data_IF_584377043817
#
_entry.id   IF_584377043817
#
_cell.length_a   1.000
_cell.length_b   1.000
_cell.length_c   1.000
_cell.angle_alpha   90.00
_cell.angle_beta   90.00
_cell.angle_gamma   90.00
#
_symmetry.space_group_name_H-M   'P 1'
#
loop_
_entity.id
_entity.type
_entity.pdbx_description
1 polymer ?
#
# COMPACT_ATOMS: atom_id res chain seq x y z
N UNK A 1 -15.65 -14.15 -3.39
CA UNK A 1 -13.94 -14.28 -3.27
C UNK A 1 -13.40 -13.69 -2.27
N UNK A 2 -13.23 -12.67 -1.49
CA UNK A 2 -13.02 -11.83 -0.32
C UNK A 2 -12.73 -13.03 0.85
N UNK A 3 -14.34 -13.29 1.42
CA UNK A 3 -14.43 -14.09 2.31
C UNK A 3 -13.51 -15.76 2.50
N UNK A 4 -13.35 -16.18 1.20
CA UNK A 4 -12.54 -17.28 0.82
C UNK A 4 -10.87 -17.07 1.33
N UNK A 5 -10.38 -15.55 0.94
CA UNK A 5 -8.91 -15.19 1.32
C UNK A 5 -8.98 -14.81 2.76
N UNK A 6 -10.07 -14.27 3.20
CA UNK A 6 -10.07 -14.10 4.99
C UNK A 6 -10.16 -14.79 5.61
N UNK A 7 -11.23 -15.97 5.08
CA UNK A 7 -11.49 -17.16 5.75
C UNK A 7 -9.57 -17.87 6.04
N UNK A 8 -9.15 -18.16 5.04
CA UNK A 8 -8.14 -19.01 5.06
C UNK A 8 -6.89 -18.10 5.37
N UNK A 9 -6.57 -16.56 5.39
CA UNK A 9 -5.84 -16.05 6.10
C UNK A 9 -6.06 -16.34 7.90
N UNK A 10 -7.35 -16.35 8.48
CA UNK A 10 -7.16 -17.00 9.45
C UNK A 10 -7.18 -17.96 10.34
N UNK A 11 -7.54 -18.96 9.58
CA UNK A 11 -7.22 -20.37 9.48
C UNK A 11 -5.90 -20.96 9.59
N UNK A 12 -4.89 -20.43 8.89
CA UNK A 12 -3.43 -20.27 8.62
C UNK A 12 -3.04 -19.79 9.97
N UNK A 13 -3.58 -18.94 10.39
CA UNK A 13 -3.02 -18.59 11.64
C UNK A 13 -3.35 -19.23 12.96
N UNK A 14 -4.96 -19.94 13.10
CA UNK A 14 -4.89 -20.92 13.60
C UNK A 14 -4.47 -21.84 13.37
N UNK A 15 -4.01 -22.56 12.52
CA UNK A 15 -2.82 -23.84 12.38
C UNK A 15 -1.49 -23.73 12.68
N UNK A 16 -1.06 -25.14 12.86
CA UNK A 16 0.41 -25.28 12.74
C UNK A 16 1.09 -24.77 11.20
N UNK A 17 0.36 -24.79 10.00
CA UNK A 17 1.03 -23.91 9.25
C UNK A 17 1.45 -21.91 9.34
N UNK A 18 1.09 -21.61 10.65
CA UNK A 18 1.39 -20.12 10.51
C UNK A 18 2.77 -20.18 11.46
N UNK A 19 4.00 -19.96 10.43
CA UNK A 19 5.42 -20.24 10.91
C UNK A 19 5.95 -18.55 10.49
N UNK A 20 6.15 -17.64 11.72
CA UNK A 20 6.39 -16.36 11.33
C UNK A 20 7.61 -15.96 10.86
N UNK A 21 8.16 -15.39 9.68
CA UNK A 21 9.33 -14.74 9.97
C UNK A 21 9.96 -13.78 10.57
N UNK A 22 8.90 -12.94 11.07
CA UNK A 22 9.26 -11.57 11.42
C UNK A 22 8.95 -11.68 13.45
N UNK A 23 8.50 -10.76 13.77
CA UNK A 23 8.62 -10.45 14.94
C UNK A 23 7.20 -10.76 15.65
N UNK A 24 6.26 -10.33 14.84
CA UNK A 24 4.83 -10.58 15.13
C UNK A 24 4.03 -11.13 14.44
N UNK A 25 3.25 -11.55 14.18
CA UNK A 25 1.80 -12.35 13.49
C UNK A 25 1.02 -10.89 13.44
N UNK A 26 1.22 -10.55 12.08
CA UNK A 26 -0.14 -9.61 11.86
C UNK A 26 -1.34 -9.66 11.93
N UNK A 27 -2.81 -10.13 12.64
CA UNK A 27 -3.95 -10.82 12.45
C UNK A 27 -4.88 -9.77 11.71
N UNK A 28 -4.64 -8.58 10.47
CA UNK A 28 -5.32 -8.07 10.10
C UNK A 28 -5.38 -8.24 8.16
N UNK A 29 -6.61 -8.36 7.92
CA UNK A 29 -6.11 -8.27 6.79
C UNK A 29 -7.32 -7.11 5.58
N UNK A 30 -7.01 -6.88 4.87
CA UNK A 30 -7.14 -5.51 3.98
C UNK A 30 -7.84 -5.92 2.84
N UNK A 31 -8.72 -5.74 2.25
CA UNK A 31 -9.61 -5.67 1.15
C UNK A 31 -9.27 -4.36 0.21
N UNK A 32 -9.03 -3.88 -1.23
CA UNK A 32 -8.93 -3.11 -1.69
C UNK A 32 -10.11 -3.10 -2.59
N UNK A 33 -10.72 -1.73 -2.51
CA UNK A 33 -12.14 -1.70 -3.48
C UNK A 33 -12.23 -0.29 -3.99
N UNK A 34 -13.13 -0.03 -5.33
CA UNK A 34 -12.88 1.19 -5.86
C UNK A 34 -13.97 2.02 -4.53
N UNK A 35 -14.30 3.43 -4.57
CA UNK A 35 -14.76 3.86 -3.97
C UNK A 35 -15.48 5.46 -4.31
N UNK A 36 -16.87 5.68 -4.28
CA UNK A 36 -17.44 6.72 -4.86
C UNK A 36 -18.65 6.81 -3.95
N UNK A 37 -19.35 7.88 -3.07
CA UNK A 37 -20.58 7.72 -2.61
C UNK A 37 -21.38 9.07 -2.86
N UNK A 38 -22.54 8.74 -2.92
CA UNK A 38 -23.40 9.67 -3.80
C UNK A 38 -24.92 9.45 -2.75
N UNK A 39 -25.87 10.08 -2.42
CA UNK A 39 -27.17 10.07 -2.25
C UNK A 39 -28.26 8.95 -3.48
N UNK A 40 -27.52 9.30 -4.57
CA UNK A 40 -27.95 9.16 -5.60
C UNK A 40 -26.76 7.95 -6.65
N UNK A 41 -27.50 6.84 -6.45
CA UNK A 41 -26.87 5.69 -7.21
C UNK A 41 -26.35 5.91 -8.43
N UNK A 42 -27.06 6.60 -9.57
CA UNK A 42 -25.94 6.89 -10.75
C UNK A 42 -25.03 8.37 -11.02
N UNK A 43 -25.14 8.77 -9.92
CA UNK A 43 -24.42 10.06 -9.89
C UNK A 43 -23.05 9.38 -9.14
N UNK A 44 -22.93 8.27 -8.15
CA UNK A 44 -21.97 7.69 -7.64
C UNK A 44 -21.68 7.23 -8.57
N UNK A 45 -21.94 6.30 -9.04
CA UNK A 45 -20.98 5.59 -10.47
C UNK A 45 -21.12 6.22 -11.42
N UNK A 46 -21.44 7.65 -12.03
CA UNK A 46 -20.67 8.53 -12.69
C UNK A 46 -19.53 9.41 -12.33
N UNK A 47 -19.49 9.51 -11.52
CA UNK A 47 -18.53 10.05 -10.26
C UNK A 47 -17.01 8.92 -10.50
N UNK A 48 -16.96 7.74 -9.88
CA UNK A 48 -16.14 6.95 -9.35
C UNK A 48 -15.81 5.72 -10.80
N UNK A 49 -16.95 5.68 -11.66
CA UNK A 49 -16.49 4.25 -12.56
C UNK A 49 -15.83 4.30 -13.01
N UNK A 50 -15.08 5.27 -13.66
CA UNK A 50 -14.14 5.61 -14.92
C UNK A 50 -12.79 5.53 -14.35
N UNK A 51 -12.56 6.44 -12.77
CA UNK A 51 -11.36 6.36 -12.15
C UNK A 51 -10.77 4.97 -11.73
N UNK A 52 -11.98 4.10 -11.25
CA UNK A 52 -11.82 3.07 -10.76
C UNK A 52 -11.28 1.59 -12.12
N UNK A 53 -12.26 2.19 -13.05
CA UNK A 53 -11.62 1.22 -14.43
C UNK A 53 -10.27 1.94 -14.93
N UNK A 54 -9.95 2.81 -14.63
CA UNK A 54 -8.27 3.34 -14.89
C UNK A 54 -7.30 2.74 -14.41
N UNK A 55 -7.84 2.79 -12.98
CA UNK A 55 -7.21 2.19 -11.78
C UNK A 55 -6.93 0.88 -12.67
N UNK A 56 -8.13 -0.55 -12.49
CA UNK A 56 -7.52 -1.77 -12.96
C UNK A 56 -7.05 -1.62 -14.42
N UNK A 57 -7.35 -0.65 -15.37
CA UNK A 57 -6.61 -1.08 -16.57
C UNK A 57 -4.82 -0.38 -16.44
N UNK A 58 -4.35 0.48 -15.23
CA UNK A 58 -2.80 0.67 -15.07
C UNK A 58 -2.17 -0.65 -14.11
N UNK A 59 -2.93 -1.05 -13.70
CA UNK A 59 -2.73 -2.10 -12.98
C UNK A 59 -2.23 -3.55 -13.89
N UNK A 60 -3.39 -3.49 -14.87
CA UNK A 60 -3.36 -4.75 -16.32
C UNK A 60 -1.49 -4.03 -16.99
N UNK A 61 -1.28 -2.89 -16.79
CA UNK A 61 -0.66 -2.10 -18.33
C UNK A 61 0.92 -2.59 -17.44
N UNK A 62 1.05 -2.18 -15.94
CA UNK A 62 2.16 -1.95 -15.04
C UNK A 62 2.36 -3.53 -14.79
N UNK A 63 1.54 -4.64 -14.84
CA UNK A 63 2.15 -5.68 -13.89
C UNK A 63 1.74 -6.71 -14.95
N UNK A 64 0.76 -6.76 -16.38
CA UNK A 64 0.38 -7.95 -16.98
C UNK A 64 0.81 -7.72 -18.17
N UNK A 65 0.28 -6.70 -19.07
CA UNK A 65 0.76 -6.51 -20.43
C UNK A 65 1.65 -5.59 -21.08
N UNK A 66 2.13 -4.64 -20.20
CA UNK A 66 2.73 -3.23 -20.89
C UNK A 66 3.51 -2.99 -20.85
N UNK A 67 3.91 -2.01 -21.69
CA UNK A 67 5.19 -2.00 -22.18
C UNK A 67 5.32 -0.40 -22.10
N UNK A 68 5.99 0.45 -21.17
CA UNK A 68 6.15 1.73 -21.18
C UNK A 68 7.40 2.13 -20.97
N UNK A 69 7.64 3.77 -21.34
CA UNK A 69 8.83 4.16 -21.60
C UNK A 69 8.94 5.35 -20.65
N UNK A 70 9.30 5.60 -19.68
CA UNK A 70 8.97 6.77 -18.42
C UNK A 70 9.14 8.15 -19.11
N UNK A 71 8.07 8.98 -18.71
CA UNK A 71 8.44 10.40 -19.01
C UNK A 71 7.96 10.38 -20.46
N UNK A 72 7.30 9.71 -21.60
CA UNK A 72 6.49 9.06 -22.47
C UNK A 72 5.22 8.54 -22.50
N UNK A 73 5.52 7.11 -22.12
CA UNK A 73 3.87 6.69 -22.42
C UNK A 73 3.08 7.57 -21.42
N UNK A 74 1.85 7.81 -22.12
CA UNK A 74 0.97 8.02 -21.18
C UNK A 74 -0.09 6.76 -21.24
N UNK A 75 -0.14 6.57 -20.26
CA UNK A 75 -1.02 5.46 -19.91
C UNK A 75 -2.86 5.93 -19.98
N UNK A 76 -2.99 7.00 -19.36
CA UNK A 76 -4.43 7.69 -19.73
C UNK A 76 -4.88 7.65 -21.14
N UNK A 77 -4.02 8.28 -21.67
CA UNK A 77 -4.25 8.06 -23.50
C UNK A 77 -4.49 6.67 -24.12
N UNK A 78 -3.74 5.91 -23.09
CA UNK A 78 -3.88 4.47 -23.99
C UNK A 78 -5.15 3.84 -23.35
N UNK A 79 -5.70 4.27 -21.41
CA UNK A 79 -7.15 3.77 -21.12
C UNK A 79 -8.14 4.60 -21.90
N UNK A 80 -8.01 5.89 -22.57
CA UNK A 80 -9.23 6.23 -23.14
C UNK A 80 -9.57 5.46 -24.62
N UNK A 81 -8.17 5.26 -25.16
CA UNK A 81 -8.96 4.08 -26.60
C UNK A 81 -8.99 2.72 -26.22
N UNK A 82 -9.09 2.61 -25.05
CA UNK A 82 -9.46 1.02 -24.80
C UNK A 82 -11.01 1.10 -24.31
N UNK A 83 -11.23 2.20 -23.12
CA UNK A 83 -12.17 2.03 -22.15
C UNK A 83 -13.81 1.29 -22.30
N UNK A 84 -14.39 1.92 -24.14
CA UNK A 84 -15.31 0.89 -24.38
C UNK A 84 -15.20 -0.50 -24.45
N UNK A 85 -14.28 -0.70 -24.37
CA UNK A 85 -14.20 -2.37 -24.44
C UNK A 85 -13.38 -3.02 -23.35
N UNK A 86 -13.25 -2.59 -22.11
CA UNK A 86 -13.09 -2.97 -21.08
C UNK A 86 -15.21 -3.00 -20.31
N UNK A 87 -14.69 -4.19 -19.44
CA UNK A 87 -15.97 -4.93 -18.61
C UNK A 87 -16.64 -3.43 -17.74
N UNK A 88 -17.60 -3.27 -17.70
CA UNK A 88 -18.46 -2.32 -16.82
C UNK A 88 -17.88 -2.86 -15.35
N UNK A 89 -17.71 -1.72 -14.46
CA UNK A 89 -17.30 -1.91 -13.08
C UNK A 89 -18.35 -2.75 -12.48
N UNK A 90 -18.06 -3.75 -11.91
CA UNK A 90 -18.63 -5.26 -11.51
C UNK A 90 -19.87 -4.32 -10.14
N UNK A 91 -20.79 -4.85 -10.15
CA UNK A 91 -21.75 -4.69 -8.60
C UNK A 91 -20.55 -5.55 -7.62
N UNK A 92 -20.93 -4.31 -6.25
CA UNK A 92 -20.77 -4.81 -5.63
C UNK A 92 -18.76 -4.09 -5.15
N UNK A 93 -18.57 -2.75 -5.78
CA UNK A 93 -17.50 -1.79 -5.75
C UNK A 93 -18.18 -0.89 -4.74
N UNK A 94 -17.29 -0.36 -4.05
CA UNK A 94 -17.28 0.50 -3.01
C UNK A 94 -17.66 1.93 -3.72
N UNK A 95 -18.62 2.13 -4.61
CA UNK A 95 -19.50 2.96 -5.38
C UNK A 95 -20.99 2.57 -5.47
N UNK A 96 -21.58 3.75 -4.71
CA UNK A 96 -22.95 3.58 -4.55
C UNK A 96 -23.25 4.36 -3.22
N UNK A 97 -24.91 4.09 -3.07
CA UNK A 97 -25.43 4.80 -1.73
C UNK A 97 -24.92 4.42 -0.52
N UNK A 98 -25.46 5.57 0.27
CA UNK A 98 -24.65 4.84 1.75
C UNK A 98 -25.27 3.93 2.21
N UNK A 99 -26.61 3.20 2.24
CA UNK A 99 -27.33 2.21 2.46
C UNK A 99 -26.31 1.16 1.88
N UNK A 100 -26.45 1.25 0.67
CA UNK A 100 -25.88 -0.02 -0.16
C UNK A 100 -23.64 -0.22 0.08
N UNK A 101 -23.28 0.90 0.49
CA UNK A 101 -21.97 1.05 1.00
C UNK A 101 -22.04 0.21 2.36
N UNK A 102 -22.90 0.66 3.21
CA UNK A 102 -22.97 0.06 4.57
C UNK A 102 -23.18 -1.61 4.78
N UNK A 103 -23.98 -1.93 3.35
CA UNK A 103 -24.62 -3.48 3.59
C UNK A 103 -23.50 -4.12 2.76
N UNK A 104 -22.40 -3.54 1.97
CA UNK A 104 -21.28 -4.34 1.37
C UNK A 104 -20.41 -4.43 1.75
N UNK A 105 -20.04 -2.84 3.06
CA UNK A 105 -19.14 -3.19 3.72
C UNK A 105 -19.30 -4.12 5.33
N UNK A 106 -20.33 -4.51 5.45
CA UNK A 106 -20.80 -5.14 6.26
C UNK A 106 -20.69 -6.95 5.96
N UNK A 107 -21.32 -7.39 4.99
CA UNK A 107 -20.49 -8.78 4.01
C UNK A 107 -18.91 -8.65 4.37
N UNK A 108 -18.27 -7.54 3.89
CA UNK A 108 -17.00 -7.81 4.05
C UNK A 108 -16.41 -8.43 5.90
N UNK A 109 -17.14 -7.47 6.59
CA UNK A 109 -17.17 -7.66 7.65
C UNK A 109 -17.39 -8.87 8.43
N UNK A 110 -18.30 -9.32 7.97
CA UNK A 110 -18.78 -10.79 8.25
C UNK A 110 -18.44 -11.51 7.59
N UNK A 111 -17.49 -11.50 6.74
CA UNK A 111 -16.77 -12.51 5.94
C UNK A 111 -15.01 -12.27 6.61
N UNK A 112 -14.99 -11.50 7.40
CA UNK A 112 -14.13 -11.39 8.27
C UNK A 112 -12.81 -10.60 7.75
N UNK A 113 -12.92 -9.57 6.97
CA UNK A 113 -12.32 -8.55 6.51
C UNK A 113 -11.82 -7.40 7.62
N UNK A 114 -11.09 -6.82 8.34
CA UNK A 114 -10.91 -5.75 9.23
C UNK A 114 -11.06 -4.39 8.76
N UNK A 115 -10.23 -4.25 7.70
CA UNK A 115 -9.87 -3.08 6.66
C UNK A 115 -10.42 -2.97 5.09
N UNK A 116 -10.82 -1.86 4.90
CA UNK A 116 -11.07 -1.41 3.66
C UNK A 116 -10.42 -0.38 3.04
N UNK A 117 -9.36 -0.40 1.92
CA UNK A 117 -9.11 0.41 1.57
C UNK A 117 -9.38 0.55 0.04
N UNK A 118 -9.71 2.40 -0.30
CA UNK A 118 -10.67 2.60 -0.82
C UNK A 118 -10.08 3.76 -2.08
N UNK A 119 -9.32 2.79 -2.69
CA UNK A 119 -9.44 3.62 -4.27
C UNK A 119 -10.24 4.72 -4.77
N UNK A 120 -10.02 6.15 -4.78
CA UNK A 120 -10.36 6.68 -4.95
C UNK A 120 -9.57 7.99 -5.73
N UNK A 121 -8.58 8.18 -5.94
CA UNK A 121 -7.89 9.23 -6.58
C UNK A 121 -7.18 8.21 -8.09
N UNK A 122 -8.61 7.86 -8.76
CA UNK A 122 -8.11 7.42 -9.78
C UNK A 122 -9.12 8.10 -11.04
N UNK A 123 -7.81 8.11 -12.22
CA UNK A 123 -8.02 8.78 -13.26
C UNK A 123 -8.29 10.31 -13.17
N UNK A 124 -9.05 11.00 -13.50
CA UNK A 124 -9.61 12.32 -13.86
C UNK A 124 -10.80 12.84 -12.47
N UNK A 125 -10.92 11.58 -11.40
CA UNK A 125 -11.33 12.00 -10.33
C UNK A 125 -11.93 13.08 -10.38
N UNK A 126 -12.83 14.24 -9.94
CA UNK A 126 -12.58 15.28 -9.26
C UNK A 126 -12.17 15.49 -8.30
N UNK A 127 -11.68 16.84 -7.62
CA UNK A 127 -11.32 16.90 -6.03
C UNK A 127 -12.54 16.86 -5.35
N UNK A 128 -14.25 17.32 -5.34
CA UNK A 128 -14.79 18.22 -5.21
C UNK A 128 -15.86 16.97 -4.93
N UNK A 129 -15.81 15.91 -5.39
CA UNK A 129 -16.38 14.65 -5.59
C UNK A 129 -15.70 13.95 -4.76
N UNK A 130 -14.51 13.50 -4.26
CA UNK A 130 -13.64 13.27 -3.70
C UNK A 130 -13.83 13.53 -2.09
N UNK A 131 -13.76 15.14 -1.44
CA UNK A 131 -14.48 15.26 -0.56
C UNK A 131 -15.96 15.14 -0.34
N UNK A 132 -16.80 15.53 -1.07
CA UNK A 132 -18.15 15.07 -1.36
C UNK A 132 -18.47 13.73 -0.59
N UNK A 133 -17.74 12.84 -1.44
CA UNK A 133 -17.97 11.28 -0.97
C UNK A 133 -17.40 10.67 0.59
N UNK A 134 -16.38 11.38 0.97
CA UNK A 134 -15.69 10.80 1.88
C UNK A 134 -16.47 11.55 3.19
N UNK A 135 -17.03 13.26 2.77
CA UNK A 135 -17.83 13.44 4.12
C UNK A 135 -19.40 12.53 3.86
N UNK A 136 -19.99 12.20 3.26
CA UNK A 136 -21.06 11.55 3.39
C UNK A 136 -20.87 10.00 3.57
N UNK A 137 -19.80 9.49 3.35
CA UNK A 137 -19.63 8.25 4.13
C UNK A 137 -19.33 7.97 6.02
N UNK A 138 -18.49 9.24 6.22
CA UNK A 138 -18.05 9.62 7.12
C UNK A 138 -19.49 10.33 8.28
N UNK A 139 -20.32 10.52 7.54
CA UNK A 139 -21.31 11.17 8.43
C UNK A 139 -22.66 9.73 8.12
N UNK A 140 -22.97 9.09 7.18
CA UNK A 140 -23.75 8.19 6.80
C UNK A 140 -23.56 6.55 7.33
N UNK A 141 -22.12 6.07 6.74
CA UNK A 141 -22.06 4.92 6.95
C UNK A 141 -20.80 4.28 8.00
N UNK A 142 -19.93 5.33 8.53
CA UNK A 142 -18.98 5.15 9.02
C UNK A 142 -19.28 4.78 10.93
N UNK A 143 -20.71 5.55 11.42
CA UNK A 143 -21.15 5.42 12.89
C UNK A 143 -21.56 3.99 12.44
N UNK A 144 -22.35 3.73 11.63
CA UNK A 144 -22.86 2.21 11.71
C UNK A 144 -22.08 0.82 12.02
N UNK A 145 -20.45 1.17 11.18
CA UNK A 145 -19.62 0.30 10.79
C UNK A 145 -19.03 -0.23 12.05
N UNK A 146 -18.67 1.29 12.79
CA UNK A 146 -17.95 1.18 13.72
C UNK A 146 -18.19 1.47 15.41
N UNK A 147 -19.85 1.13 15.55
CA UNK A 147 -20.14 1.18 16.21
C UNK A 147 -20.21 0.13 17.06
N UNK A 148 -19.37 -1.06 17.22
CA UNK A 148 -18.91 -2.24 17.53
C UNK A 148 -17.88 -2.66 17.76
N UNK A 149 -16.90 -1.92 16.57
CA UNK A 149 -15.54 -2.09 16.43
C UNK A 149 -14.78 -2.82 17.40
N UNK A 150 -14.91 -1.80 18.42
CA UNK A 150 -13.83 -1.78 19.78
C UNK A 150 -13.65 -3.29 19.98
N UNK A 151 -15.35 -4.19 20.74
CA UNK A 151 -15.68 -5.10 20.98
C UNK A 151 -15.44 -6.40 20.28
N UNK A 152 -15.25 -6.19 18.90
CA UNK A 152 -14.90 -7.23 17.75
C UNK A 152 -13.39 -7.39 18.07
N UNK A 153 -13.34 -6.03 17.76
CA UNK A 153 -11.47 -6.69 17.71
C UNK A 153 -10.98 -6.94 19.03
N UNK A 154 -11.52 -6.51 20.07
CA UNK A 154 -11.56 -7.41 21.39
C UNK A 154 -11.48 -8.97 21.18
N UNK A 155 -12.63 -9.33 21.31
CA UNK A 155 -13.01 -10.75 21.01
C UNK A 155 -12.24 -11.80 20.12
N UNK A 156 -12.00 -10.44 18.76
CA UNK A 156 -10.57 -11.50 17.59
C UNK A 156 -9.88 -11.37 18.31
N UNK A 157 -8.70 -10.56 19.23
CA UNK A 157 -7.63 -10.43 19.52
C UNK A 157 -7.63 -11.73 20.69
N UNK A 158 -8.51 -11.64 21.53
CA UNK A 158 -8.48 -12.52 22.38
C UNK A 158 -8.39 -14.11 21.56
N UNK A 159 -9.53 -14.45 20.66
CA UNK A 159 -9.59 -15.75 20.49
C UNK A 159 -7.81 -16.02 19.89
N UNK A 160 -7.67 -15.20 18.86
CA UNK A 160 -6.57 -15.53 18.42
C UNK A 160 -5.28 -15.67 19.16
N UNK A 161 -4.83 -14.74 20.49
CA UNK A 161 -3.95 -14.75 21.23
C UNK A 161 -3.05 -16.40 21.51
N UNK A 162 -3.86 -17.35 21.69
CA UNK A 162 -3.25 -18.69 22.53
C UNK A 162 -2.49 -19.46 20.87
N UNK A 163 -3.65 -19.11 19.26
CA UNK A 163 -3.00 -19.75 18.37
C UNK A 163 -1.35 -19.00 17.53
N UNK A 164 -1.40 -17.28 18.05
CA UNK A 164 -0.36 -16.47 17.51
C UNK A 164 0.86 -17.06 18.49
N UNK A 165 0.72 -17.10 19.88
CA UNK A 165 2.10 -17.48 21.13
C UNK A 165 1.90 -18.79 20.63
N UNK A 166 1.40 -19.85 20.06
CA UNK A 166 2.03 -21.22 19.39
C UNK A 166 2.79 -20.69 17.87
N UNK A 167 2.60 -20.47 17.27
CA UNK A 167 3.07 -19.79 15.97
C UNK A 167 4.78 -19.20 16.64
N UNK A 168 4.51 -18.10 17.22
CA UNK A 168 6.13 -17.25 17.70
C UNK A 168 6.57 -18.19 18.39
N UNK A 169 6.12 -19.29 19.00
CA UNK A 169 7.05 -20.51 19.32
C UNK A 169 7.69 -21.32 18.21
N UNK A 170 7.22 -21.51 17.09
CA UNK A 170 7.43 -22.34 15.89
C UNK A 170 8.66 -21.54 15.01
N UNK A 171 8.89 -20.23 14.95
CA UNK A 171 9.43 -19.44 14.57
C UNK A 171 10.93 -19.83 14.64
N UNK A 172 11.68 -20.05 13.35
CA UNK A 172 13.06 -20.46 13.13
C UNK A 172 13.43 -18.79 13.29
N UNK A 173 14.54 -18.71 14.57
CA UNK A 173 15.45 -17.68 14.96
C UNK A 173 16.59 -17.71 13.50
N UNK A 174 16.86 -16.38 12.75
CA UNK A 174 17.74 -16.38 12.09
C UNK A 174 19.18 -16.11 12.56
N UNK A 175 19.84 -16.55 12.67
CA UNK A 175 21.61 -16.22 13.07
C UNK A 175 21.86 -15.13 12.69
N UNK A 176 22.40 -14.35 13.72
CA UNK A 176 22.70 -12.85 13.85
C UNK A 176 23.35 -12.21 12.66
N UNK A 177 23.86 -11.75 11.39
CA UNK A 177 24.07 -11.41 10.51
C UNK A 177 25.27 -11.03 11.31
N UNK A 178 26.24 -12.03 10.39
CA UNK A 178 27.94 -11.49 10.60
C UNK A 178 28.36 -10.13 9.71
N UNK A 179 28.78 -8.97 10.78
CA UNK A 179 28.87 -7.74 10.07
C UNK A 179 30.11 -7.96 8.86
N UNK A 180 30.74 -9.02 8.64
CA UNK A 180 31.96 -9.02 7.41
C UNK A 180 31.07 -9.64 6.24
N UNK A 181 30.25 -10.10 6.44
CA UNK A 181 29.33 -10.48 5.48
C UNK A 181 28.41 -9.41 4.86
N UNK A 182 28.06 -8.25 5.21
CA UNK A 182 27.08 -7.11 4.80
C UNK A 182 27.87 -6.31 4.10
N UNK A 183 27.71 -6.16 3.01
CA UNK A 183 28.23 -5.48 1.70
C UNK A 183 28.52 -4.29 2.10
N UNK A 184 29.83 -3.43 1.74
CA UNK A 184 29.78 -1.84 1.85
C UNK A 184 29.01 -1.40 1.28
N UNK A 185 27.76 -0.79 0.65
CA UNK A 185 27.32 0.28 -0.29
C UNK A 185 27.71 1.69 -0.21
N UNK A 186 28.23 1.95 -1.42
CA UNK A 186 29.15 3.60 -1.89
C UNK A 186 27.73 4.50 -1.71
N UNK A 187 27.99 5.28 -1.64
CA UNK A 187 27.32 6.81 -2.04
C UNK A 187 27.19 6.45 -3.33
N UNK A 188 26.26 7.19 -3.75
CA UNK A 188 25.66 7.21 -5.47
C UNK A 188 26.71 8.44 -6.17
N UNK A 189 27.36 9.41 -5.14
CA UNK A 189 28.46 10.51 -6.03
C UNK A 189 29.54 9.68 -5.77
N UNK A 190 30.02 8.47 -4.66
CA UNK A 190 31.36 8.00 -5.37
C UNK A 190 31.32 6.77 -6.72
N UNK A 191 30.01 6.70 -6.46
CA UNK A 191 30.26 5.53 -7.45
C UNK A 191 30.05 5.98 -8.60
N UNK A 192 29.87 7.72 -9.11
CA UNK A 192 29.53 8.64 -10.46
C UNK A 192 31.40 9.12 -10.61
N UNK A 193 31.56 9.31 -9.18
CA UNK A 193 33.18 10.00 -9.88
C UNK A 193 34.45 8.56 -10.05
N UNK A 194 34.17 7.29 -9.40
CA UNK A 194 34.81 6.29 -10.00
C UNK A 194 35.10 6.19 -11.48
N UNK A 195 34.06 6.56 -12.51
CA UNK A 195 33.59 6.21 -13.55
C UNK A 195 33.99 7.18 -13.92
N UNK A 196 34.32 8.10 -13.66
CA UNK A 196 35.23 9.84 -14.40
C UNK A 196 36.10 10.53 -13.47
N UNK A 197 37.13 10.49 -14.38
CA UNK A 197 38.06 11.26 -13.12
C UNK A 197 37.85 12.47 -12.25
N UNK A 198 38.89 12.29 -11.17
CA UNK A 198 38.15 13.83 -10.00
C UNK A 198 38.31 14.63 -10.19
N UNK A 199 37.20 15.26 -9.55
CA UNK A 199 36.69 16.63 -9.37
C UNK A 199 37.60 17.17 -8.12
N UNK A 200 38.70 17.53 -8.55
CA UNK A 200 39.53 18.21 -7.16
C UNK A 200 38.33 19.93 -7.16
N UNK A 201 37.92 19.88 -5.98
CA UNK A 201 37.46 21.01 -5.36
C UNK A 201 35.88 20.70 -5.07
N UNK A 202 35.48 21.85 -4.16
CA UNK A 202 34.08 21.41 -3.55
C UNK A 202 33.42 21.96 -4.57
N UNK A 203 32.38 20.80 -5.02
CA UNK A 203 31.34 21.06 -5.82
C UNK A 203 30.25 21.45 -4.90
N UNK A 204 29.21 22.84 -4.70
CA UNK A 204 28.55 23.69 -4.40
C UNK A 204 27.59 23.57 -4.75
N UNK A 205 26.70 22.06 -4.38
CA UNK A 205 25.47 22.35 -4.78
C UNK A 205 24.48 22.98 -3.57
N UNK A 206 23.84 24.58 -3.28
CA UNK A 206 23.35 24.14 -2.69
C UNK A 206 22.19 25.05 -3.16
N UNK A 207 21.11 23.73 -2.91
CA UNK A 207 19.97 23.90 -2.28
C UNK A 207 19.55 24.33 -1.07
N UNK A 208 19.10 25.08 -0.56
CA UNK A 208 18.79 25.35 1.19
C UNK A 208 20.07 25.67 2.18
N UNK A 209 20.88 26.51 1.63
CA UNK A 209 21.97 26.55 2.91
C UNK A 209 22.71 25.89 3.42
N UNK A 210 22.32 24.60 3.21
CA UNK A 210 23.41 23.03 3.93
C UNK A 210 24.54 23.09 3.16
N UNK A 211 25.60 23.13 3.79
CA UNK A 211 27.08 22.57 3.54
C UNK A 211 27.52 21.41 3.53
N UNK A 212 27.43 19.68 2.85
CA UNK A 212 27.85 19.22 2.57
C UNK A 212 29.24 18.83 2.29
N UNK A 213 29.89 18.43 2.85
CA UNK A 213 31.03 17.94 3.43
C UNK A 213 32.00 16.68 2.05
N UNK A 214 33.12 17.23 1.65
CA UNK A 214 33.77 16.01 0.72
C UNK A 214 33.95 15.25 1.31
N UNK A 215 34.54 14.86 2.59
CA UNK A 215 35.12 13.77 3.55
C UNK A 215 34.15 13.66 4.51
N UNK A 216 34.23 12.03 4.88
CA UNK A 216 33.35 12.20 6.26
C UNK A 216 33.96 12.33 7.43
N UNK A 217 33.61 13.43 8.30
CA UNK A 217 33.71 13.84 9.30
C UNK A 217 34.51 12.83 10.18
N UNK A 218 33.35 11.80 10.53
CA UNK A 218 33.47 10.52 11.54
C UNK A 218 34.51 9.82 10.82
N UNK A 219 35.96 9.77 10.05
CA UNK A 219 37.07 9.08 9.25
C UNK A 219 37.87 9.64 10.28
N UNK A 220 38.37 8.78 11.09
CA UNK A 220 39.79 9.15 11.63
C UNK A 220 41.06 9.28 10.52
N UNK A 221 41.38 9.96 10.10
CA UNK A 221 42.41 9.75 9.70
C UNK A 221 43.92 9.42 9.94
N UNK A 222 43.82 7.75 9.84
CA UNK A 222 45.25 7.60 10.06
C UNK A 222 46.16 7.88 10.21
N UNK A 223 46.93 8.17 11.36
CA UNK A 223 48.51 8.99 11.25
C UNK A 223 49.43 8.09 10.35
N UNK A 224 49.90 8.38 9.42
CA UNK A 224 50.38 7.64 8.52
C UNK A 224 52.17 7.89 9.00
N UNK A 225 52.34 7.16 9.84
CA UNK A 225 54.03 7.20 10.13
C UNK A 225 54.23 7.28 9.46
N UNK A 226 55.40 8.64 8.93
CA UNK A 226 56.14 9.06 8.69
C UNK A 226 57.98 7.86 8.92
N UNK A 227 58.06 7.24 7.81
CA UNK A 227 59.89 7.21 8.14
C UNK A 227 60.21 7.47 6.31
#
# INVERSE_FOLDING_TARGET
EAGKWAHEYYEIIKSDLCVPIGHAVNANVAMVTGFSCHEDREEARRRGAEGFQFFGYSLGHYYVYGHHQPGVTDVWQRFEAAKDKLPPVGQGSGIGTPAELTEHLRQYQEAGVDQVVFIQQGGRNKHEHICDSLELFAAKVMPALKADQAARDAKKQAELAPYIAAALKSKKHAQPVDPATVPVVSAYGRTIVQENQAAEGPTHHIAADITVMMDDPAEKKGRQAAD
#
